data_IF_574219292192
#
_entry.id   IF_574219292192
#
_cell.length_a   1.000
_cell.length_b   1.000
_cell.length_c   1.000
_cell.angle_alpha   90.00
_cell.angle_beta   90.00
_cell.angle_gamma   90.00
#
_symmetry.space_group_name_H-M   'P 1'
#
loop_
_entity.id
_entity.type
_entity.pdbx_description
1 polymer ?
#
# COMPACT_ATOMS: atom_id res chain seq x y z
N UNK A 1 -10.21 50.30 17.45
CA UNK A 1 -11.51 48.98 17.39
C UNK A 1 -10.93 47.93 15.93
N UNK A 2 -9.37 48.18 15.87
CA UNK A 2 -8.73 47.72 15.17
C UNK A 2 -8.10 46.12 15.27
N UNK A 3 -8.00 45.98 16.66
CA UNK A 3 -7.07 44.74 17.16
C UNK A 3 -7.93 43.57 17.43
N UNK A 4 -9.46 43.60 17.30
CA UNK A 4 -9.71 42.52 17.09
C UNK A 4 -10.49 41.45 16.15
N UNK A 5 -10.50 42.47 15.20
CA UNK A 5 -10.43 41.36 13.78
C UNK A 5 -9.31 41.41 13.22
N UNK A 6 -8.15 41.57 13.48
CA UNK A 6 -6.95 40.75 13.05
C UNK A 6 -6.50 39.54 13.61
N UNK A 7 -6.75 39.33 15.17
CA UNK A 7 -6.58 38.16 15.48
C UNK A 7 -8.17 37.12 15.03
N UNK A 8 -8.69 37.63 15.33
CA UNK A 8 -9.55 36.45 14.57
C UNK A 8 -9.39 36.02 13.20
N UNK A 9 -8.98 36.91 12.30
CA UNK A 9 -8.68 36.04 10.83
C UNK A 9 -7.33 35.54 10.38
N UNK A 10 -6.48 35.67 11.58
CA UNK A 10 -5.10 35.01 12.15
C UNK A 10 -5.70 33.70 12.54
N UNK A 11 -6.74 33.30 13.26
CA UNK A 11 -7.03 32.20 13.85
C UNK A 11 -7.87 31.49 12.78
N UNK A 12 -8.95 31.71 12.35
CA UNK A 12 -9.35 31.80 11.12
C UNK A 12 -8.59 30.64 9.97
N UNK A 13 -7.52 31.65 9.70
CA UNK A 13 -6.59 30.99 8.48
C UNK A 13 -5.67 30.02 9.16
N UNK A 14 -4.80 30.01 10.64
CA UNK A 14 -4.26 28.89 11.40
C UNK A 14 -5.80 27.13 11.53
N UNK A 15 -6.54 27.92 11.48
CA UNK A 15 -7.48 26.76 12.08
C UNK A 15 -7.91 25.87 10.28
N UNK A 16 -7.86 26.79 9.36
CA UNK A 16 -8.01 26.50 8.23
C UNK A 16 -6.52 25.70 7.31
N UNK A 17 -5.76 26.06 7.84
CA UNK A 17 -4.02 25.60 7.51
C UNK A 17 -4.33 24.04 8.26
N UNK A 18 -5.03 23.77 9.63
CA UNK A 18 -4.38 22.69 10.26
C UNK A 18 -5.91 21.76 9.64
N UNK A 19 -7.06 22.62 9.46
CA UNK A 19 -7.62 21.71 8.45
C UNK A 19 -7.68 20.87 7.63
N UNK A 20 -6.59 21.54 6.79
CA UNK A 20 -5.55 21.16 5.24
C UNK A 20 -4.46 20.20 5.72
N UNK A 21 -4.15 20.10 7.12
CA UNK A 21 -3.15 19.20 7.17
C UNK A 21 -3.41 17.79 7.32
N UNK A 22 -4.79 17.17 6.96
CA UNK A 22 -4.97 16.23 7.23
C UNK A 22 -5.53 15.38 5.76
N UNK A 23 -5.16 15.95 4.83
CA UNK A 23 -4.66 15.00 3.81
C UNK A 23 -3.68 14.27 3.71
N UNK A 24 -3.65 12.99 4.79
CA UNK A 24 -2.71 11.85 4.60
C UNK A 24 -3.40 11.00 3.47
N UNK A 25 -2.47 11.09 2.21
CA UNK A 25 -2.85 9.94 1.28
C UNK A 25 -2.17 8.90 1.71
N UNK A 26 -3.03 7.43 1.45
CA UNK A 26 -2.29 6.57 1.15
C UNK A 26 -1.43 6.65 0.06
N UNK A 27 0.06 6.00 0.49
CA UNK A 27 0.97 6.06 -0.52
C UNK A 27 0.83 4.58 -1.59
N UNK A 28 1.00 4.61 -2.32
CA UNK A 28 0.63 2.93 -3.08
C UNK A 28 2.20 3.10 -3.34
N UNK A 29 2.41 1.42 -3.37
CA UNK A 29 3.89 1.26 -3.50
C UNK A 29 3.41 -0.24 -4.32
N UNK A 30 3.87 0.21 -5.35
CA UNK A 30 4.15 -1.34 -6.44
C UNK A 30 5.07 -2.14 -6.26
N UNK A 31 4.65 -3.50 -6.19
CA UNK A 31 5.37 -4.78 -5.91
C UNK A 31 6.03 -4.99 -7.12
N UNK A 32 7.28 -5.17 -6.72
CA UNK A 32 8.37 -5.56 -7.17
C UNK A 32 8.76 -4.07 -8.55
N UNK A 33 8.64 -3.07 -7.85
CA UNK A 33 9.07 -1.67 -8.42
C UNK A 33 8.57 -1.48 -10.28
N UNK A 34 7.82 -2.93 -10.77
CA UNK A 34 7.57 -2.73 -11.91
C UNK A 34 6.13 -3.74 -12.45
N UNK A 35 5.20 -2.70 -13.54
CA UNK A 35 4.38 -3.36 -13.66
C UNK A 35 4.14 -5.02 -13.65
N UNK A 36 5.70 -5.34 -14.84
CA UNK A 36 5.66 -6.72 -14.90
C UNK A 36 6.37 -8.18 -13.68
N UNK A 37 6.57 -7.31 -12.70
CA UNK A 37 7.09 -8.09 -11.58
C UNK A 37 6.14 -9.24 -11.01
N UNK A 38 4.61 -8.78 -11.26
CA UNK A 38 4.05 -10.22 -10.40
C UNK A 38 4.04 -11.64 -11.47
N UNK A 39 5.35 -12.39 -11.34
CA UNK A 39 5.57 -13.55 -12.08
C UNK A 39 6.56 -14.31 -11.56
N UNK A 40 6.67 -15.38 -12.16
CA UNK A 40 7.54 -16.83 -11.59
C UNK A 40 9.12 -16.12 -11.85
N UNK A 41 9.60 -16.00 -10.36
CA UNK A 41 10.86 -15.55 -10.97
C UNK A 41 11.84 -16.03 -11.58
N UNK A 42 12.88 -15.80 -12.66
CA UNK A 42 13.59 -16.51 -13.55
C UNK A 42 15.11 -16.00 -13.17
N UNK A 43 15.61 -15.23 -12.24
CA UNK A 43 16.54 -14.81 -11.82
C UNK A 43 16.69 -14.33 -10.09
N UNK A 44 18.00 -14.34 -9.11
CA UNK A 44 17.95 -13.93 -8.02
C UNK A 44 17.30 -12.12 -7.66
N UNK A 45 17.58 -11.77 -8.73
CA UNK A 45 17.58 -9.87 -9.78
C UNK A 45 15.84 -10.01 -9.80
N UNK A 46 15.24 -11.00 -9.96
CA UNK A 46 13.28 -10.57 -9.71
C UNK A 46 13.30 -11.21 -8.59
N UNK A 47 13.87 -11.76 -7.35
CA UNK A 47 13.23 -12.03 -6.64
C UNK A 47 12.41 -10.54 -5.45
N UNK A 48 11.12 -10.73 -5.27
CA UNK A 48 10.00 -9.98 -4.34
C UNK A 48 10.70 -9.85 -3.10
N UNK A 49 11.19 -11.14 -2.34
CA UNK A 49 12.06 -10.73 -1.13
C UNK A 49 12.88 -9.63 -1.15
N UNK A 50 13.76 -9.79 -1.96
CA UNK A 50 15.10 -8.94 -1.91
C UNK A 50 14.23 -7.16 -2.27
N UNK A 51 13.47 -7.39 -3.03
CA UNK A 51 12.44 -5.75 -3.21
C UNK A 51 12.00 -5.75 -1.78
N UNK A 52 11.28 -6.66 -1.49
CA UNK A 52 10.63 -6.36 0.00
C UNK A 52 11.80 -6.19 1.06
N UNK A 53 13.08 -6.37 1.42
CA UNK A 53 13.80 -5.81 2.01
C UNK A 53 14.86 -5.29 1.91
N UNK A 54 14.46 -4.35 0.99
CA UNK A 54 14.82 -3.14 0.46
C UNK A 54 14.14 -1.75 0.69
N UNK A 55 12.89 -2.09 1.52
CA UNK A 55 11.87 -1.14 1.60
C UNK A 55 11.11 -1.32 3.29
N UNK A 56 10.72 -0.05 3.28
CA UNK A 56 9.73 0.36 5.06
C UNK A 56 8.44 0.54 4.92
N UNK A 57 7.70 -1.12 5.40
CA UNK A 57 5.83 -0.90 4.61
C UNK A 57 5.44 -0.09 6.28
N UNK A 58 4.79 0.79 5.84
CA UNK A 58 4.21 1.67 7.09
C UNK A 58 2.41 1.36 7.04
N UNK A 59 2.28 0.76 8.10
CA UNK A 59 0.82 0.40 8.69
C UNK A 59 -0.01 1.60 8.56
N UNK A 60 -1.78 1.45 7.96
CA UNK A 60 -2.73 2.60 7.81
C UNK A 60 -2.27 3.21 6.58
N UNK A 61 -1.39 3.56 6.70
CA UNK A 61 -1.01 5.00 5.10
C UNK A 61 -0.64 4.65 4.27
N UNK A 62 -0.47 2.87 4.31
CA UNK A 62 0.56 2.50 2.54
C UNK A 62 -0.88 1.53 1.98
N UNK A 63 -0.87 1.37 0.33
CA UNK A 63 -1.12 0.05 -0.43
C UNK A 63 -0.22 -0.20 -1.41
N UNK A 64 0.07 -1.80 -1.15
CA UNK A 64 0.25 -2.54 -1.75
C UNK A 64 -0.07 -2.85 -3.10
N UNK A 65 0.11 -2.45 -4.52
CA UNK A 65 -0.25 -3.01 -5.41
C UNK A 65 0.33 -3.78 -6.44
N UNK A 66 -0.31 -5.01 -6.86
CA UNK A 66 0.00 -6.24 -7.64
C UNK A 66 -0.34 -5.52 -8.85
N UNK A 67 0.19 -5.80 -10.12
CA UNK A 67 0.53 -5.78 -11.46
C UNK A 67 0.31 -6.83 -12.49
N UNK A 68 -0.92 -7.40 -13.09
CA UNK A 68 -0.50 -9.10 -13.31
C UNK A 68 -1.74 -9.54 -14.33
N UNK A 69 -1.86 -10.09 -14.90
CA UNK A 69 -2.66 -10.91 -15.56
C UNK A 69 -3.95 -11.79 -15.19
N UNK A 70 -5.01 -11.11 -15.05
CA UNK A 70 -5.79 -11.64 -13.91
C UNK A 70 -6.77 -13.02 -14.59
N UNK A 71 -6.48 -13.16 -15.96
CA UNK A 71 -6.87 -14.57 -16.52
C UNK A 71 -5.54 -15.63 -16.35
N UNK A 72 -4.79 -15.35 -15.92
CA UNK A 72 -3.31 -16.34 -15.84
C UNK A 72 -2.49 -16.58 -14.33
N UNK A 73 -2.93 -15.28 -13.64
CA UNK A 73 -2.21 -15.21 -12.57
C UNK A 73 -3.41 -14.45 -10.97
N UNK A 74 -3.10 -14.78 -9.89
CA UNK A 74 -3.76 -13.95 -9.14
C UNK A 74 -2.72 -13.64 -7.73
N UNK A 75 -3.57 -13.20 -6.40
CA UNK A 75 -3.04 -12.65 -5.56
C UNK A 75 -3.29 -13.45 -4.23
N UNK A 76 -2.88 -14.06 -3.15
CA UNK A 76 -3.59 -14.82 -2.60
C UNK A 76 -2.66 -14.23 -0.84
N UNK A 77 -3.67 -13.42 -0.35
CA UNK A 77 -3.11 -13.34 1.42
C UNK A 77 -3.50 -15.04 2.11
N UNK A 78 -2.04 -15.51 2.29
CA UNK A 78 -2.21 -16.25 3.07
C UNK A 78 -2.01 -16.31 4.46
N UNK A 79 -1.39 -17.05 5.66
CA UNK A 79 -0.79 -17.75 7.27
C UNK A 79 0.25 -17.96 6.50
N UNK A 80 1.59 -17.55 7.37
CA UNK A 80 3.14 -17.89 7.59
C UNK A 80 3.16 -19.12 7.01
N UNK A 81 2.32 -20.08 7.61
CA UNK A 81 2.51 -21.61 7.56
C UNK A 81 2.25 -21.94 5.64
N UNK A 82 1.10 -21.43 5.37
CA UNK A 82 0.63 -21.68 3.78
C UNK A 82 1.42 -21.06 2.86
N UNK A 83 2.18 -19.56 3.94
CA UNK A 83 3.32 -19.37 2.68
C UNK A 83 4.51 -20.15 2.11
N UNK A 84 4.93 -20.65 3.22
CA UNK A 84 6.32 -21.38 3.54
C UNK A 84 6.10 -23.14 3.12
N UNK A 85 5.02 -23.48 2.67
CA UNK A 85 4.56 -24.37 2.18
C UNK A 85 4.05 -24.48 1.06
N UNK A 86 3.48 -23.32 0.63
CA UNK A 86 3.05 -22.89 -0.85
C UNK A 86 1.44 -23.52 -0.94
N UNK A 87 1.40 -23.54 0.37
CA UNK A 87 -0.65 -23.97 0.32
C UNK A 87 -1.51 -22.91 -0.31
N UNK A 88 -1.97 -23.18 -1.19
CA UNK A 88 -3.39 -22.17 -1.80
C UNK A 88 -4.60 -22.80 -1.56
N UNK A 89 -5.05 -23.70 -0.68
CA UNK A 89 -6.29 -24.03 -0.74
C UNK A 89 -7.33 -23.19 -0.13
N UNK A 90 -6.56 -22.66 1.35
CA UNK A 90 -8.01 -22.05 2.09
C UNK A 90 -7.35 -20.29 2.39
N UNK A 91 -7.09 -19.47 1.11
CA UNK A 91 -6.38 -18.47 1.28
C UNK A 91 -7.39 -17.19 2.11
N UNK A 92 -6.45 -16.15 3.10
CA UNK A 92 -7.56 -15.52 3.63
C UNK A 92 -8.07 -13.94 3.08
N UNK A 93 -7.01 -14.41 1.58
CA UNK A 93 -8.05 -13.59 0.72
C UNK A 93 -7.60 -14.02 -0.33
N UNK A 94 -8.18 -13.81 -1.52
CA UNK A 94 -8.14 -13.79 -3.14
C UNK A 94 -8.44 -13.19 -4.09
N UNK A 95 -7.80 -12.43 -4.69
CA UNK A 95 -7.64 -11.65 -6.12
C UNK A 95 -7.05 -12.20 -7.44
N UNK A 96 -8.21 -11.93 -8.24
CA UNK A 96 -8.22 -12.25 -9.44
C UNK A 96 -8.38 -11.18 -10.80
N UNK A 97 -7.94 -9.98 -10.52
CA UNK A 97 -8.60 -8.46 -11.36
C UNK A 97 -6.89 -7.89 -11.86
N UNK A 98 -6.18 -8.61 -11.67
CA UNK A 98 -5.24 -7.71 -12.41
C UNK A 98 -4.57 -6.65 -12.02
N UNK A 99 -5.73 -6.02 -11.05
CA UNK A 99 -4.97 -4.84 -10.78
C UNK A 99 -5.70 -4.41 -9.13
N UNK A 100 -4.71 -5.59 -8.31
CA UNK A 100 -4.32 -6.29 -6.82
C UNK A 100 -4.74 -4.60 -5.66
N UNK A 101 -4.91 -4.14 -5.01
CA UNK A 101 -4.92 -3.09 -4.26
C UNK A 101 -4.54 -3.46 -2.68
N UNK A 102 -4.17 -3.82 -1.84
CA UNK A 102 -4.05 -4.78 -0.24
C UNK A 102 -3.68 -3.41 0.36
N UNK A 103 -4.41 -2.78 1.39
CA UNK A 103 -4.17 -1.75 2.39
C UNK A 103 -3.51 -3.00 3.67
N UNK A 104 -2.29 -2.25 4.20
CA UNK A 104 -1.39 -2.78 5.31
C UNK A 104 -2.07 -2.48 6.85
N UNK A 105 -3.37 -2.63 7.34
CA UNK A 105 -3.86 -2.75 8.68
C UNK A 105 -3.50 -2.51 9.48
N UNK A 106 -2.54 -3.56 9.82
CA UNK A 106 -2.15 -4.41 10.73
C UNK A 106 -1.00 -4.62 10.81
N UNK A 107 -0.22 -4.71 12.35
CA UNK A 107 1.23 -4.95 12.51
C UNK A 107 1.13 -6.58 12.57
#
# INVERSE_FOLDING_TARGET
MAKITLVDTSCLLSFFLLLLADLSCCKEILVGGKHTAWKISSSPSDSLNKWAESLRFHVGLQNLVWKYDGQKDSVLQVTKEAYINCNTTNPAASYSNGDTKVKLERS
#
